data_IF_780847355393
#
_entry.id   IF_780847355393
#
_cell.length_a   1.000
_cell.length_b   1.000
_cell.length_c   1.000
_cell.angle_alpha   90.00
_cell.angle_beta   90.00
_cell.angle_gamma   90.00
#
_symmetry.space_group_name_H-M   'P 1'
#
loop_
_entity.id
_entity.type
_entity.pdbx_description
1 polymer ?
#
# COMPACT_ATOMS: atom_id res chain seq x y z
N UNK A 1 -23.64 11.91 2.89
CA UNK A 1 -22.53 11.95 3.58
C UNK A 1 -21.24 11.30 3.04
N UNK A 2 -20.49 11.02 2.47
CA UNK A 2 -19.44 10.22 2.16
C UNK A 2 -18.63 10.32 3.07
N UNK A 3 -18.73 9.20 3.98
CA UNK A 3 -18.25 8.32 5.08
C UNK A 3 -16.52 8.46 4.41
N UNK A 4 -15.28 9.18 4.64
CA UNK A 4 -14.12 9.08 4.25
C UNK A 4 -13.01 8.02 5.38
N UNK A 5 -13.87 6.95 4.93
CA UNK A 5 -13.06 5.47 5.51
C UNK A 5 -11.62 5.36 5.21
N UNK A 6 -10.66 6.17 5.91
CA UNK A 6 -9.40 6.34 6.17
C UNK A 6 -9.15 5.31 7.03
N UNK A 7 -8.33 4.36 6.74
CA UNK A 7 -7.70 3.23 7.66
C UNK A 7 -6.21 4.05 7.93
N UNK A 8 -5.90 4.19 8.91
CA UNK A 8 -4.23 4.23 8.78
C UNK A 8 -3.20 3.39 9.11
N UNK A 9 -2.26 2.90 9.04
CA UNK A 9 -1.67 1.16 9.05
C UNK A 9 0.00 1.66 9.18
N UNK A 10 0.81 0.20 8.97
CA UNK A 10 2.12 0.81 9.06
C UNK A 10 2.64 0.06 7.65
N UNK A 11 3.74 1.04 7.20
CA UNK A 11 4.01 0.51 6.07
C UNK A 11 5.93 0.01 6.47
N UNK A 12 6.08 -1.71 6.94
CA UNK A 12 7.53 -1.66 6.67
C UNK A 12 7.91 -2.36 5.16
N UNK A 13 9.24 -1.89 5.26
CA UNK A 13 9.96 -2.59 4.39
C UNK A 13 10.26 -3.78 4.45
N UNK A 14 10.23 -4.62 3.76
CA UNK A 14 10.23 -5.96 3.71
C UNK A 14 11.82 -6.62 3.20
N UNK A 15 11.64 -6.53 1.63
CA UNK A 15 12.59 -7.01 1.15
C UNK A 15 12.82 -6.26 -0.44
N UNK A 16 13.85 -6.23 -0.98
CA UNK A 16 14.25 -6.10 -2.12
C UNK A 16 14.51 -7.28 -3.43
N UNK A 17 14.09 -7.29 -4.35
CA UNK A 17 14.25 -8.12 -5.69
C UNK A 17 14.95 -7.29 -6.24
N UNK A 18 15.63 -7.80 -7.81
CA UNK A 18 15.95 -6.73 -8.51
C UNK A 18 15.22 -5.84 -9.00
N UNK A 19 14.03 -6.02 -9.17
CA UNK A 19 13.15 -4.82 -10.21
C UNK A 19 12.13 -3.98 -9.41
N UNK A 20 12.29 -4.38 -7.78
CA UNK A 20 10.76 -4.18 -6.45
C UNK A 20 11.65 -3.86 -5.28
N UNK A 21 11.54 -2.44 -4.53
CA UNK A 21 11.51 -2.58 -3.27
C UNK A 21 9.81 -3.11 -2.99
N UNK A 22 9.99 -4.25 -2.01
CA UNK A 22 8.90 -4.51 -1.25
C UNK A 22 8.59 -4.00 0.06
N UNK A 23 7.01 -3.67 0.50
CA UNK A 23 6.93 -3.54 1.85
C UNK A 23 5.31 -4.19 2.18
N UNK A 24 5.48 -4.29 3.40
CA UNK A 24 4.18 -5.50 3.78
C UNK A 24 3.48 -3.87 4.42
N UNK A 25 2.19 -4.07 4.05
CA UNK A 25 1.30 -3.23 4.43
C UNK A 25 0.07 -3.73 5.47
N UNK A 26 0.39 -3.04 6.72
CA UNK A 26 -0.38 -3.70 7.52
C UNK A 26 -1.55 -2.67 8.44
N UNK A 27 -2.83 -2.12 7.94
CA UNK A 27 -4.01 -0.99 8.44
C UNK A 27 -4.89 -1.77 9.06
N UNK A 28 -5.82 -0.92 9.74
CA UNK A 28 -7.18 -1.29 11.07
C UNK A 28 -7.76 -1.87 9.59
N UNK A 29 -8.61 -2.43 10.48
CA UNK A 29 -9.97 -3.28 9.84
C UNK A 29 -9.30 -4.56 9.00
N UNK A 30 -8.71 -4.83 9.13
CA UNK A 30 -7.70 -6.40 8.83
C UNK A 30 -7.06 -6.23 7.74
N UNK A 31 -6.83 -4.81 7.19
CA UNK A 31 -6.67 -5.03 5.64
C UNK A 31 -4.88 -5.36 5.93
N UNK A 32 -4.52 -6.26 5.24
CA UNK A 32 -3.34 -6.81 5.01
C UNK A 32 -2.94 -7.11 3.42
N UNK A 33 -1.51 -6.76 2.98
CA UNK A 33 -1.08 -6.85 1.93
C UNK A 33 0.35 -6.83 1.82
N UNK A 34 0.92 -6.81 0.59
CA UNK A 34 1.82 -6.48 0.13
C UNK A 34 2.07 -5.43 -1.40
N UNK A 35 2.63 -4.17 -1.34
CA UNK A 35 3.39 -3.29 -2.63
C UNK A 35 4.59 -3.83 -3.16
N UNK A 36 4.13 -3.26 -3.94
CA UNK A 36 5.66 -3.40 -5.08
C UNK A 36 5.77 -2.42 -5.55
N UNK A 37 7.09 -1.89 -4.67
CA UNK A 37 7.50 -0.13 -5.55
C UNK A 37 8.40 -0.64 -7.01
N UNK A 38 8.49 -0.34 -8.00
CA UNK A 38 9.83 0.00 -8.93
C UNK A 38 10.95 0.60 -8.53
N UNK A 39 12.38 -0.19 -8.53
CA UNK A 39 13.44 0.34 -7.99
C UNK A 39 13.97 1.75 -8.73
N UNK A 40 13.33 1.94 -9.88
CA UNK A 40 13.34 3.22 -10.67
C UNK A 40 12.04 4.19 -10.66
N UNK A 41 11.22 3.55 -9.83
CA UNK A 41 10.49 4.45 -9.33
C UNK A 41 11.07 5.52 -9.03
N UNK A 42 10.73 7.35 -8.69
CA UNK A 42 10.87 8.26 -8.73
C UNK A 42 10.90 8.46 -7.19
N UNK A 43 9.28 8.12 -6.50
CA UNK A 43 8.82 8.39 -4.97
C UNK A 43 8.59 7.06 -4.46
N UNK A 44 8.77 6.77 -3.75
CA UNK A 44 7.77 5.76 -2.48
C UNK A 44 6.23 6.41 -2.63
N UNK A 45 5.24 5.79 -2.60
CA UNK A 45 3.89 6.18 -2.99
C UNK A 45 3.47 6.49 -1.21
N UNK A 46 3.18 7.69 -1.08
CA UNK A 46 2.55 8.47 0.67
C UNK A 46 0.90 7.68 0.92
N UNK A 47 0.72 7.64 -0.08
CA UNK A 47 -1.11 7.06 0.22
C UNK A 47 -1.49 6.24 -0.71
N UNK A 48 -2.53 5.17 -0.33
CA UNK A 48 -3.16 4.68 -1.28
C UNK A 48 -4.66 4.26 -1.21
N UNK A 49 -4.73 4.32 -2.43
CA UNK A 49 -6.79 4.57 -2.18
C UNK A 49 -7.57 3.06 -3.20
N UNK A 50 -7.92 2.36 -1.92
CA UNK A 50 -8.39 1.78 -2.58
C UNK A 50 -10.10 1.71 -2.94
N UNK A 51 -10.79 1.29 -4.22
CA UNK A 51 -12.27 1.73 -5.38
C UNK A 51 -12.61 0.16 -5.36
N UNK A 52 -13.74 -0.15 -4.76
CA UNK A 52 -14.91 -1.08 -4.87
C UNK A 52 -14.94 -0.84 -6.18
N UNK A 53 -14.42 -2.36 -7.35
CA UNK A 53 -15.15 -2.05 -8.62
C UNK A 53 -16.22 -2.34 -8.33
N UNK A 54 -17.34 -2.57 -8.69
CA UNK A 54 -19.02 -3.48 -9.21
C UNK A 54 -18.22 -4.03 -10.28
N UNK A 55 -18.46 -5.45 -10.38
CA UNK A 55 -18.37 -6.32 -11.53
C UNK A 55 -20.16 -6.16 -11.99
#
# INVERSE_FOLDING_TARGET
MTEKKVSKGRFKHDKDSAKYHRYQLKAEGGIVGTLYVPKDAKDIPDSIVLKKIAN
#
